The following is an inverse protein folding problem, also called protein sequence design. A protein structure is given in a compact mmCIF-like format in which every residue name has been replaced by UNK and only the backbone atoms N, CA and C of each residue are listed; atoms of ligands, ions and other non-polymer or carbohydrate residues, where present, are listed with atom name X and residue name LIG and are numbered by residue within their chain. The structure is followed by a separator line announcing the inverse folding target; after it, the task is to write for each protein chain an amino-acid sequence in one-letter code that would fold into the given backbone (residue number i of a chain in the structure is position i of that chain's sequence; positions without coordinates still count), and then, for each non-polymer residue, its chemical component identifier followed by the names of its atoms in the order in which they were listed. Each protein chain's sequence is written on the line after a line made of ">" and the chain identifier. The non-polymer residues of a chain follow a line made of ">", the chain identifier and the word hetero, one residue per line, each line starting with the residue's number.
data_IF_209301856235
#
_entry.id   IF_209301856235
#
_cell.length_a   1.000
_cell.length_b   1.000
_cell.length_c   1.000
_cell.angle_alpha   90.00
_cell.angle_beta   90.00
_cell.angle_gamma   90.00
#
_symmetry.space_group_name_H-M   'P 1'
#
loop_
_entity.id
_entity.type
_entity.pdbx_description
1 polymer ?
#
# COMPACT_ATOMS: atom_id res chain seq x y z
N UNK A 1 52.95 -22.19 47.19
CA UNK A 1 52.98 -22.17 45.72
C UNK A 1 52.51 -20.65 45.06
N UNK A 2 53.83 -20.17 44.39
CA UNK A 2 53.88 -19.02 43.65
C UNK A 2 53.72 -19.24 42.16
N UNK A 3 53.03 -18.82 41.34
CA UNK A 3 52.73 -18.91 40.18
C UNK A 3 53.44 -17.60 39.59
N UNK A 4 54.16 -17.41 38.71
CA UNK A 4 54.71 -16.54 38.04
C UNK A 4 54.53 -16.15 36.44
N UNK A 5 53.79 -15.14 35.97
CA UNK A 5 53.41 -14.85 34.85
C UNK A 5 54.82 -14.57 33.89
N UNK A 6 54.88 -14.88 31.95
CA UNK A 6 55.70 -14.86 31.75
C UNK A 6 55.08 -13.34 30.69
N UNK A 7 56.38 -12.54 30.26
CA UNK A 7 55.98 -11.39 29.72
C UNK A 7 55.78 -11.35 28.22
N UNK A 8 54.97 -10.60 27.21
CA UNK A 8 55.12 -10.16 25.90
C UNK A 8 55.78 -9.49 25.29
N UNK A 9 56.10 -10.27 23.81
CA UNK A 9 56.92 -9.77 23.07
C UNK A 9 56.44 -9.25 21.63
N UNK A 10 56.88 -7.71 21.86
CA UNK A 10 56.15 -7.18 20.26
C UNK A 10 57.71 -6.96 19.66
N UNK A 11 57.66 -7.39 17.76
CA UNK A 11 57.80 -6.80 16.81
C UNK A 11 57.19 -6.59 16.03
N UNK A 12 57.27 -5.41 15.19
CA UNK A 12 56.43 -4.78 14.04
C UNK A 12 57.80 -4.74 12.54
N UNK A 13 57.55 -4.01 12.01
CA UNK A 13 57.01 -4.26 10.58
C UNK A 13 58.19 -4.58 9.29
N UNK A 14 57.15 -4.78 8.08
CA UNK A 14 57.83 -4.68 7.30
C UNK A 14 56.67 -3.97 5.68
N UNK A 15 57.60 -3.41 5.03
CA UNK A 15 56.12 -2.19 4.15
C UNK A 15 56.61 -2.94 2.46
N UNK A 16 55.51 -2.46 2.25
CA UNK A 16 55.25 -1.83 0.73
C UNK A 16 55.82 -3.11 -0.37
N UNK A 17 55.30 -3.37 -1.80
CA UNK A 17 54.88 -1.94 -2.73
C UNK A 17 53.51 -2.33 -3.22
N UNK A 18 53.08 -1.27 -4.31
CA UNK A 18 52.17 -0.82 -4.94
C UNK A 18 51.63 -1.72 -6.26
N UNK A 19 50.35 -1.63 -6.79
CA UNK A 19 50.22 -1.50 -7.98
C UNK A 19 48.33 -1.29 -8.07
N UNK A 20 48.59 -0.58 -8.89
CA UNK A 20 46.79 -0.59 -10.04
C UNK A 20 47.65 0.16 -11.50
N UNK A 21 46.72 0.30 -12.10
CA UNK A 21 45.14 -0.09 -12.24
C UNK A 21 44.94 -1.48 -13.20
N UNK A 22 43.83 -1.68 -13.99
CA UNK A 22 42.96 -1.56 -15.06
C UNK A 22 41.80 -3.10 -15.12
N UNK A 23 40.69 -2.46 -16.06
CA UNK A 23 39.36 -3.55 -16.71
C UNK A 23 38.35 -3.44 -15.51
N UNK A 24 37.86 -2.23 -15.67
CA UNK A 24 36.64 -2.51 -16.25
C UNK A 24 36.13 -3.93 -16.55
N UNK A 25 34.78 -4.20 -16.26
CA UNK A 25 34.15 -5.51 -16.86
C UNK A 25 32.61 -4.78 -16.40
N UNK A 26 32.12 -4.19 -17.06
CA UNK A 26 30.56 -3.40 -16.97
C UNK A 26 29.74 -5.12 -17.06
N UNK A 27 29.26 -5.57 -15.67
CA UNK A 27 28.32 -6.67 -15.78
C UNK A 27 27.00 -5.71 -16.01
N UNK A 28 26.39 -6.09 -17.78
CA UNK A 28 25.07 -5.57 -18.09
C UNK A 28 23.75 -6.25 -17.25
N UNK A 29 23.78 -5.57 -16.36
CA UNK A 29 22.41 -5.77 -15.69
C UNK A 29 21.01 -6.04 -16.69
N UNK A 30 20.98 -7.35 -16.88
CA UNK A 30 19.44 -7.28 -17.69
C UNK A 30 18.23 -6.78 -17.33
N UNK A 31 17.82 -5.54 -18.12
CA UNK A 31 16.89 -4.95 -18.03
C UNK A 31 15.35 -5.89 -18.12
N UNK A 32 14.92 -6.52 -16.82
CA UNK A 32 13.62 -6.57 -17.26
C UNK A 32 12.18 -5.66 -18.23
N UNK A 33 11.78 -6.36 -19.18
CA UNK A 33 11.05 -5.35 -19.77
C UNK A 33 10.27 -4.70 -18.66
N UNK A 34 10.14 -3.29 -19.16
CA UNK A 34 8.76 -2.66 -18.11
C UNK A 34 7.52 -3.09 -18.55
N UNK A 35 7.11 -3.21 -17.40
CA UNK A 35 5.14 -3.84 -17.34
C UNK A 35 4.25 -2.49 -17.97
N UNK A 36 4.10 -2.78 -19.33
CA UNK A 36 3.29 -2.00 -20.21
C UNK A 36 2.28 -1.19 -19.29
N UNK A 37 2.61 0.26 -19.25
CA UNK A 37 1.40 1.36 -19.03
C UNK A 37 0.32 1.07 -19.60
N UNK A 38 -0.76 0.31 -18.72
CA UNK A 38 -2.01 -0.02 -19.49
C UNK A 38 -2.98 1.38 -19.93
N UNK A 39 -2.28 2.71 -19.42
CA UNK A 39 -3.52 3.85 -19.55
C UNK A 39 -3.63 4.33 -20.89
N UNK A 40 -3.16 4.02 -21.79
CA UNK A 40 -3.23 4.52 -22.95
C UNK A 40 -4.38 3.97 -23.66
N UNK A 41 -6.01 3.81 -22.92
CA UNK A 41 -6.93 3.76 -23.97
C UNK A 41 -7.96 3.97 -22.83
N UNK A 42 -8.31 5.08 -22.14
CA UNK A 42 -9.20 5.63 -21.51
C UNK A 42 -9.16 6.87 -21.91
N UNK A 43 -10.16 7.81 -22.95
CA UNK A 43 -10.19 9.13 -23.04
C UNK A 43 -10.05 9.92 -22.12
N UNK A 44 -9.27 10.71 -22.37
CA UNK A 44 -8.25 11.62 -21.49
C UNK A 44 -9.19 12.56 -20.85
N UNK A 45 -10.06 12.25 -19.96
CA UNK A 45 -10.29 13.47 -19.15
C UNK A 45 -9.31 13.76 -17.78
N UNK A 46 -8.44 14.37 -18.43
CA UNK A 46 -7.46 14.78 -17.30
C UNK A 46 -7.53 15.16 -16.02
N UNK A 47 -7.10 14.42 -15.25
CA UNK A 47 -7.81 14.88 -13.85
C UNK A 47 -6.88 16.20 -13.16
N UNK A 48 -8.74 16.97 -13.00
CA UNK A 48 -7.77 18.32 -12.54
C UNK A 48 -7.23 18.30 -11.60
N UNK A 49 -6.77 19.39 -11.40
CA UNK A 49 -5.41 19.42 -10.31
C UNK A 49 -6.81 19.99 -9.48
N UNK A 50 -6.91 20.32 -8.38
CA UNK A 50 -7.86 21.06 -7.17
C UNK A 50 -9.07 20.73 -7.27
N UNK A 51 -9.58 21.03 -6.07
CA UNK A 51 -11.05 20.63 -5.76
C UNK A 51 -11.87 19.39 -5.82
N UNK A 52 -12.30 18.84 -4.68
CA UNK A 52 -13.07 17.58 -4.66
C UNK A 52 -14.25 18.25 -5.81
N UNK A 53 -14.24 16.61 -6.64
CA UNK A 53 -15.71 17.04 -7.70
C UNK A 53 -16.82 17.47 -7.01
N UNK A 54 -17.63 18.10 -7.25
CA UNK A 54 -19.05 18.09 -7.11
C UNK A 54 -19.75 16.56 -7.15
N UNK A 55 -20.67 16.53 -6.22
CA UNK A 55 -21.57 15.09 -6.53
C UNK A 55 -21.08 13.86 -5.48
N UNK A 56 -21.59 13.12 -5.61
CA UNK A 56 -21.61 11.90 -4.98
C UNK A 56 -20.17 11.67 -4.78
N UNK A 57 -19.54 11.48 -3.55
CA UNK A 57 -18.64 11.46 -3.23
C UNK A 57 -18.53 10.11 -2.83
N UNK A 58 -19.71 8.90 -2.33
CA UNK A 58 -19.09 7.61 -2.63
C UNK A 58 -18.81 6.95 -3.47
N UNK A 59 -19.63 7.44 -4.57
CA UNK A 59 -19.27 7.13 -6.45
C UNK A 59 -18.15 7.56 -6.85
N UNK A 60 -17.71 8.60 -6.27
CA UNK A 60 -16.50 9.31 -6.64
C UNK A 60 -14.91 8.61 -6.14
N UNK A 61 -15.47 8.17 -4.64
CA UNK A 61 -14.52 7.46 -3.91
C UNK A 61 -14.45 5.69 -4.64
N UNK A 62 -15.42 5.31 -5.15
CA UNK A 62 -15.60 3.93 -5.50
C UNK A 62 -14.81 4.12 -7.23
N UNK A 63 -14.85 5.56 -7.96
CA UNK A 63 -14.44 4.79 -9.06
C UNK A 63 -12.72 5.40 -9.05
N UNK A 64 -12.38 6.16 -7.92
CA UNK A 64 -10.80 6.00 -7.57
C UNK A 64 -10.09 4.58 -7.55
N UNK A 65 -11.09 3.98 -6.34
CA UNK A 65 -10.74 2.60 -5.68
C UNK A 65 -10.71 1.98 -6.93
N UNK A 66 -11.53 1.70 -8.12
CA UNK A 66 -11.75 0.59 -8.94
C UNK A 66 -10.76 1.18 -9.99
N UNK A 67 -10.29 2.27 -10.21
CA UNK A 67 -9.14 2.62 -11.55
C UNK A 67 -10.38 3.21 -12.42
N UNK A 68 -11.51 2.89 -12.24
CA UNK A 68 -12.60 3.65 -13.22
C UNK A 68 -12.17 5.64 -13.44
N UNK A 69 -11.54 5.84 -12.46
CA UNK A 69 -11.23 7.61 -12.29
C UNK A 69 -9.38 7.29 -12.08
N UNK A 70 -8.50 8.23 -12.91
CA UNK A 70 -7.15 7.72 -12.81
C UNK A 70 -7.20 8.67 -11.52
N UNK A 71 -5.98 8.49 -10.41
CA UNK A 71 -5.29 9.25 -9.53
C UNK A 71 -5.59 10.82 -9.14
N UNK A 72 -5.72 11.49 -8.61
CA UNK A 72 -5.60 13.70 -9.00
C UNK A 72 -4.34 13.53 -9.78
N UNK A 73 -4.52 14.20 -10.18
CA UNK A 73 -2.77 14.76 -11.47
C UNK A 73 -1.47 15.34 -10.17
N UNK A 74 -1.64 15.85 -8.80
CA UNK A 74 -0.46 16.61 -8.35
C UNK A 74 -0.65 15.30 -7.04
N UNK A 75 -1.70 14.26 -7.15
CA UNK A 75 -1.38 13.28 -5.72
C UNK A 75 -0.37 12.79 -5.26
N UNK A 76 0.88 12.38 -6.35
CA UNK A 76 2.10 11.84 -5.79
C UNK A 76 3.05 13.40 -5.07
N UNK A 77 2.54 14.34 -5.50
CA UNK A 77 3.35 15.36 -4.77
C UNK A 77 2.53 15.96 -3.60
N UNK A 78 1.34 15.69 -3.45
CA UNK A 78 1.20 15.76 -1.88
C UNK A 78 1.03 14.47 -1.09
N UNK A 79 0.76 13.51 -1.48
CA UNK A 79 0.99 12.49 -0.64
C UNK A 79 2.33 11.61 -0.59
N UNK A 80 2.86 11.68 -1.87
CA UNK A 80 4.77 11.44 -1.39
C UNK A 80 4.87 9.63 -2.40
N UNK A 81 3.53 9.27 -3.14
CA UNK A 81 3.64 8.25 -3.93
C UNK A 81 2.90 8.32 -4.71
N UNK A 82 2.58 7.13 -6.26
CA UNK A 82 2.13 6.98 -7.20
C UNK A 82 1.64 5.66 -6.80
N UNK A 83 -0.59 5.65 -6.64
CA UNK A 83 -0.87 4.64 -6.67
C UNK A 83 -0.40 3.84 -7.50
N UNK A 84 -0.72 2.24 -7.45
CA UNK A 84 -0.68 1.62 -8.41
C UNK A 84 -2.15 0.33 -9.04
N UNK A 85 -2.22 0.04 -9.83
CA UNK A 85 -3.20 -0.87 -9.80
C UNK A 85 -3.19 -2.66 -9.92
N UNK A 86 -3.72 -3.22 -9.50
CA UNK A 86 -4.06 -4.52 -9.61
C UNK A 86 -4.91 -4.95 -10.17
N UNK A 87 -5.11 -5.85 -10.98
CA UNK A 87 -5.86 -6.60 -11.27
C UNK A 87 -6.41 -7.73 -10.54
N UNK A 88 -7.51 -7.83 -9.75
CA UNK A 88 -7.92 -9.17 -8.79
C UNK A 88 -9.14 -9.76 -9.24
N UNK A 89 -9.41 -11.10 -9.27
CA UNK A 89 -11.08 -11.80 -9.97
C UNK A 89 -11.97 -10.59 -9.76
N UNK A 90 -12.11 -9.81 -8.71
CA UNK A 90 -13.29 -9.46 -8.98
C UNK A 90 -13.41 -7.75 -9.39
N UNK A 91 -12.52 -7.27 -10.19
CA UNK A 91 -11.98 -6.37 -10.97
C UNK A 91 -10.63 -5.41 -10.81
N UNK A 92 -10.64 -4.76 -10.78
CA UNK A 92 -9.19 -3.45 -11.00
C UNK A 92 -9.53 -3.36 -9.39
N UNK A 93 -8.18 -2.89 -8.65
CA UNK A 93 -8.10 -1.96 -7.75
C UNK A 93 -6.86 -1.37 -7.49
N UNK A 94 -6.55 -0.06 -7.15
CA UNK A 94 -6.38 0.87 -6.77
C UNK A 94 -5.50 0.91 -5.34
N UNK A 95 -4.13 1.39 -5.15
CA UNK A 95 -3.34 0.63 -3.89
C UNK A 95 -2.16 1.51 -3.59
N UNK A 96 -2.49 2.11 -2.57
CA UNK A 96 -0.79 2.06 -1.64
C UNK A 96 0.05 1.62 -1.60
N UNK A 97 1.13 1.58 -2.13
CA UNK A 97 2.35 0.65 -2.20
C UNK A 97 2.66 0.51 -0.60
N UNK A 98 2.66 1.76 0.14
CA UNK A 98 3.00 1.67 1.38
C UNK A 98 2.01 1.06 2.73
N UNK A 99 0.50 0.52 1.83
CA UNK A 99 -0.51 0.13 2.73
C UNK A 99 -0.25 -0.84 3.21
N UNK A 100 -1.04 -1.59 4.76
CA UNK A 100 -0.69 -2.93 5.06
C UNK A 100 -2.03 -3.10 5.82
N UNK A 101 -2.16 -4.35 5.67
CA UNK A 101 -3.20 -5.00 6.75
C UNK A 101 -2.83 -4.97 8.53
N UNK A 102 -3.57 -4.51 9.28
CA UNK A 102 -2.85 -4.94 10.55
C UNK A 102 -4.23 -5.56 11.46
N UNK A 103 -3.95 -6.59 12.13
CA UNK A 103 -5.00 -6.84 13.26
C UNK A 103 -4.31 -6.65 14.48
N UNK A 104 -5.52 -7.07 15.63
CA UNK A 104 -5.33 -6.58 16.87
C UNK A 104 -4.40 -7.60 17.37
N UNK A 105 -3.50 -7.49 18.10
CA UNK A 105 -2.37 -8.25 18.55
C UNK A 105 -1.40 -9.14 17.20
N UNK A 106 -1.49 -9.03 16.06
CA UNK A 106 -0.66 -9.30 15.14
C UNK A 106 -1.24 -10.62 14.88
N UNK A 107 -1.98 -11.29 15.29
CA UNK A 107 -2.68 -12.52 14.95
C UNK A 107 -3.47 -12.69 13.47
N UNK A 108 -3.89 -11.76 13.01
CA UNK A 108 -4.81 -12.00 12.16
C UNK A 108 -4.53 -12.19 10.76
N UNK A 109 -4.95 -12.72 9.48
CA UNK A 109 -4.57 -13.01 8.22
C UNK A 109 -4.21 -11.53 7.37
N UNK A 110 -2.86 -10.84 8.21
CA UNK A 110 -2.49 -9.91 7.45
C UNK A 110 -1.21 -9.74 6.12
N UNK A 111 -1.40 -10.96 5.53
CA UNK A 111 -0.71 -11.47 4.55
C UNK A 111 -1.52 -11.29 3.12
N UNK A 112 -2.86 -12.32 3.98
CA UNK A 112 -3.70 -12.55 2.88
C UNK A 112 -4.87 -11.31 2.63
N UNK A 113 -5.18 -10.31 3.67
CA UNK A 113 -5.44 -9.02 3.78
C UNK A 113 -5.10 -8.21 3.42
N UNK A 114 -3.75 -7.95 3.05
CA UNK A 114 -2.68 -7.01 2.25
C UNK A 114 -3.19 -5.97 0.96
N UNK A 115 -3.87 -6.72 0.04
CA UNK A 115 -4.21 -5.62 -1.27
C UNK A 115 -5.75 -5.48 -0.66
N UNK A 116 -6.34 -6.34 -0.09
CA UNK A 116 -7.45 -5.51 0.43
C UNK A 116 -6.98 -4.21 1.53
N UNK A 117 -6.24 -4.24 2.21
CA UNK A 117 -6.25 -2.89 2.90
C UNK A 117 -5.42 -1.39 2.34
N UNK A 118 -3.97 -2.43 1.54
CA UNK A 118 -3.69 -1.01 0.61
C UNK A 118 -4.65 -0.31 -0.53
N UNK A 119 -6.06 -1.38 -0.74
CA UNK A 119 -6.88 -0.27 -1.64
C UNK A 119 -7.98 0.34 -1.00
N UNK A 120 -7.73 0.08 0.70
CA UNK A 120 -8.57 1.00 1.81
C UNK A 120 -7.91 2.32 2.37
N UNK A 121 -6.58 1.91 2.46
CA UNK A 121 -5.22 2.79 2.67
C UNK A 121 -5.20 4.14 1.26
N UNK A 122 -5.48 3.45 0.73
CA UNK A 122 -5.48 4.63 -1.17
C UNK A 122 -6.87 5.57 -1.01
N UNK A 123 -7.87 4.57 -0.10
CA UNK A 123 -9.00 5.66 -0.31
C UNK A 123 -9.32 6.88 1.01
N UNK A 124 -8.43 6.28 1.75
CA UNK A 124 -8.17 7.20 3.24
C UNK A 124 -6.96 8.14 2.89
N UNK A 125 -6.33 8.20 1.99
CA UNK A 125 -5.39 8.76 1.35
C UNK A 125 -5.86 10.16 0.42
N UNK A 126 -6.88 9.58 -0.45
CA UNK A 126 -7.69 10.42 -1.11
C UNK A 126 -8.92 11.56 -0.26
N UNK A 127 -9.26 11.01 0.57
CA UNK A 127 -9.63 11.40 2.34
C UNK A 127 -8.77 12.91 2.68
N UNK A 128 -7.44 12.35 2.92
CA UNK A 128 -6.75 13.28 3.47
C UNK A 128 -6.34 14.49 2.48
N UNK A 129 -6.02 13.76 1.07
CA UNK A 129 -5.52 14.60 0.06
C UNK A 129 -6.33 15.54 -0.15
N UNK A 130 -8.15 15.12 -0.27
CA UNK A 130 -8.86 16.28 -0.32
C UNK A 130 -9.12 17.99 0.59
N UNK A 131 -8.74 16.79 1.92
CA UNK A 131 -8.64 17.51 3.43
C UNK A 131 -7.86 19.27 2.84
N UNK A 132 -6.34 18.39 2.43
CA UNK A 132 -5.05 19.42 2.46
C UNK A 132 -5.58 20.10 1.94
N UNK A 133 -6.07 19.97 0.30
CA UNK A 133 -6.24 20.54 -0.88
C UNK A 133 -7.92 21.68 -0.41
N UNK A 134 -7.95 21.57 0.91
CA UNK A 134 -8.96 22.40 1.15
C UNK A 134 -10.67 22.40 0.71
N UNK A 135 -10.62 20.78 0.43
CA UNK A 135 -11.79 20.64 -0.01
C UNK A 135 -12.13 19.36 0.45
N UNK A 136 -12.82 19.09 1.47
CA UNK A 136 -12.74 17.96 1.57
C UNK A 136 -13.85 16.94 1.60
N UNK A 137 -13.95 15.36 1.11
CA UNK A 137 -14.92 14.86 0.49
C UNK A 137 -16.10 14.93 1.88
N UNK A 138 -17.22 14.45 1.56
CA UNK A 138 -18.07 13.93 2.86
C UNK A 138 -17.87 12.63 2.89
N UNK A 139 -18.76 12.63 4.52
CA UNK A 139 -18.45 10.98 5.10
C UNK A 139 -18.72 9.93 4.41
N UNK A 140 -19.80 9.72 2.90
CA UNK A 140 -19.88 9.50 2.28
C UNK A 140 -19.02 8.36 1.12
N UNK A 141 -17.63 9.08 1.09
CA UNK A 141 -16.72 8.97 0.75
C UNK A 141 -15.85 7.77 1.77
N UNK A 142 -15.88 8.00 2.85
CA UNK A 142 -15.06 7.21 3.79
C UNK A 142 -15.97 5.70 3.84
N UNK A 143 -17.54 5.91 3.97
CA UNK A 143 -18.21 4.83 4.00
C UNK A 143 -18.04 4.24 2.69
N UNK A 144 -17.97 4.68 1.65
CA UNK A 144 -17.60 3.83 0.25
C UNK A 144 -16.11 3.31 0.52
N UNK A 145 -15.17 3.62 0.62
CA UNK A 145 -13.80 3.24 1.15
C UNK A 145 -14.02 2.23 1.97
N UNK A 146 -14.76 2.07 2.96
CA UNK A 146 -15.25 0.69 4.29
C UNK A 146 -15.91 0.01 3.21
N UNK A 147 -16.83 0.05 2.71
CA UNK A 147 -17.63 -0.81 1.82
C UNK A 147 -16.76 -1.65 0.96
N UNK A 148 -16.06 -0.68 0.73
CA UNK A 148 -15.03 -1.44 -0.63
C UNK A 148 -14.40 -2.72 -0.34
N UNK A 149 -13.47 -2.12 1.26
CA UNK A 149 -12.70 -3.08 2.33
C UNK A 149 -13.35 -4.19 2.54
N UNK A 150 -14.41 -4.05 2.94
CA UNK A 150 -15.30 -5.61 3.62
C UNK A 150 -15.30 -6.05 2.23
N UNK A 151 -15.79 -5.25 1.20
CA UNK A 151 -16.11 -6.19 0.21
C UNK A 151 -15.20 -7.02 -0.75
N UNK A 152 -14.41 -6.66 -0.25
CA UNK A 152 -12.63 -7.43 -0.56
C UNK A 152 -12.51 -8.60 0.29
N UNK A 153 -12.54 -8.50 1.40
CA UNK A 153 -12.10 -9.10 2.27
C UNK A 153 -13.28 -10.64 2.24
N UNK A 154 -14.29 -9.89 2.27
CA UNK A 154 -15.12 -11.42 1.70
C UNK A 154 -15.13 -11.71 1.13
N UNK A 155 -15.04 -11.59 -0.27
CA UNK A 155 -14.37 -11.94 -1.58
C UNK A 155 -13.08 -12.86 -1.60
N UNK A 156 -12.19 -12.37 -1.02
CA UNK A 156 -11.41 -13.28 -0.30
C UNK A 156 -11.20 -14.17 0.15
N UNK A 157 -12.59 -14.38 1.31
CA UNK A 157 -12.96 -15.30 1.91
C UNK A 157 -13.87 -16.20 1.09
N UNK A 158 -14.54 -15.58 0.37
CA UNK A 158 -15.76 -17.02 -0.25
C UNK A 158 -14.60 -17.51 -1.45
N UNK A 159 -13.53 -17.32 -2.17
CA UNK A 159 -12.37 -17.29 -3.01
C UNK A 159 -11.82 -19.05 -2.52
N UNK A 160 -12.01 -18.90 -1.12
CA UNK A 160 -11.32 -19.84 -0.67
C UNK A 160 -11.74 -21.34 -0.50
N UNK A 161 -10.47 -22.28 -1.08
CA UNK A 161 -10.64 -23.64 -1.12
C UNK A 161 -11.34 -24.44 0.26
N UNK A 162 -12.30 -25.28 0.42
CA UNK A 162 -12.15 -25.93 1.68
C UNK A 162 -13.34 -24.83 2.49
N UNK A 163 -14.12 -26.05 3.31
CA UNK A 163 -15.61 -25.14 4.43
C UNK A 163 -14.85 -24.98 5.43
N UNK A 164 -13.36 -25.49 5.73
CA UNK A 164 -12.60 -24.58 6.87
C UNK A 164 -12.09 -23.50 6.60
N UNK A 165 -11.04 -23.05 5.44
CA UNK A 165 -10.63 -22.22 5.39
C UNK A 165 -11.80 -20.46 5.14
N UNK A 166 -13.07 -21.37 4.22
CA UNK A 166 -14.05 -20.69 4.02
C UNK A 166 -14.07 -19.71 5.18
N UNK A 167 -14.44 -20.31 6.58
CA UNK A 167 -15.30 -20.09 7.45
C UNK A 167 -14.10 -19.09 8.54
N UNK A 168 -12.89 -19.70 8.31
CA UNK A 168 -11.82 -18.95 9.10
C UNK A 168 -11.85 -17.58 8.74
N UNK A 169 -11.48 -17.36 7.33
CA UNK A 169 -11.23 -15.78 6.16
C UNK A 169 -12.84 -15.30 6.99
N UNK A 170 -14.01 -15.51 6.46
CA UNK A 170 -14.91 -15.23 6.76
C UNK A 170 -15.27 -14.73 7.99
N UNK A 171 -14.83 -14.68 9.45
CA UNK A 171 -14.79 -14.57 11.05
C UNK A 171 -13.69 -13.52 10.68
N UNK A 172 -12.56 -13.29 9.87
CA UNK A 172 -11.44 -12.61 10.49
C UNK A 172 -12.06 -11.29 9.46
N UNK A 173 -12.45 -11.47 8.08
CA UNK A 173 -13.06 -10.19 7.58
C UNK A 173 -14.32 -9.71 8.44
N UNK A 174 -15.26 -10.46 9.20
CA UNK A 174 -16.08 -9.38 9.66
C UNK A 174 -15.53 -8.82 10.81
N UNK A 175 -14.45 -9.36 11.57
CA UNK A 175 -13.56 -8.79 12.37
C UNK A 175 -12.99 -7.38 11.98
N UNK A 176 -12.55 -7.32 10.76
CA UNK A 176 -12.08 -6.45 10.22
C UNK A 176 -12.80 -5.22 9.94
N UNK A 177 -13.52 -5.44 9.13
CA UNK A 177 -14.68 -4.98 8.62
C UNK A 177 -15.08 -4.10 9.95
N UNK A 178 -15.71 -4.80 10.98
CA UNK A 178 -16.24 -4.16 11.86
C UNK A 178 -15.44 -3.23 12.77
N UNK A 179 -14.30 -3.50 13.25
CA UNK A 179 -12.98 -2.96 13.50
C UNK A 179 -13.15 -1.49 12.82
N UNK A 180 -12.63 -1.46 11.67
CA UNK A 180 -12.81 -0.30 10.66
C UNK A 180 -14.16 0.59 10.85
N UNK A 181 -15.23 0.03 10.82
CA UNK A 181 -16.61 0.68 10.85
C UNK A 181 -16.55 1.15 12.00
N UNK A 182 -15.78 0.41 13.11
CA UNK A 182 -16.11 1.65 14.72
C UNK A 182 -15.08 2.27 14.38
N UNK A 183 -13.88 2.30 14.06
CA UNK A 183 -13.17 3.18 14.08
C UNK A 183 -13.56 4.27 13.29
N UNK A 184 -14.21 4.11 12.18
CA UNK A 184 -14.71 5.09 11.48
C UNK A 184 -15.68 6.38 12.10
N UNK A 185 -16.84 5.48 12.94
CA UNK A 185 -18.11 5.94 13.55
C UNK A 185 -17.37 6.72 14.83
N UNK A 186 -16.11 6.40 15.77
CA UNK A 186 -15.82 7.57 16.63
C UNK A 186 -14.73 8.70 15.76
N UNK A 187 -14.50 8.64 14.38
CA UNK A 187 -13.83 9.94 14.02
C UNK A 187 -14.67 10.64 13.11
N UNK A 188 -16.13 10.14 13.14
CA UNK A 188 -17.43 11.08 12.64
C UNK A 188 -17.19 10.85 11.00
N UNK A 189 -16.84 9.73 10.73
CA UNK A 189 -16.16 9.50 9.26
C UNK A 189 -15.73 10.64 8.31
N UNK A 190 -14.34 11.60 8.60
CA UNK A 190 -13.65 12.44 8.30
C UNK A 190 -12.59 11.53 7.92
N UNK A 191 -11.81 12.74 7.44
CA UNK A 191 -10.17 11.70 7.06
C UNK A 191 -9.78 11.64 8.39
N UNK A 192 -8.78 10.44 8.68
CA UNK A 192 -8.35 9.48 9.43
C UNK A 192 -6.82 9.91 9.62
#
# INVERSE_FOLDING_TARGET
>A
MIVRTPPATARRPVSSSSESPTAERANAATVRPHEKDTFTKATTAAARVGAAPAGDHGKLMREYLTGARPPPADFEKVMGYKPFSIQTKHGQRMQDPFGSASAPGKIGPDKEFDPAAKTHDYGYDLLRYYDRKGTPLSDDARKSADALFREDLFHFANDQKGFGAKLKYRTWAQIYATAVELNSRVQGYGPP
#
